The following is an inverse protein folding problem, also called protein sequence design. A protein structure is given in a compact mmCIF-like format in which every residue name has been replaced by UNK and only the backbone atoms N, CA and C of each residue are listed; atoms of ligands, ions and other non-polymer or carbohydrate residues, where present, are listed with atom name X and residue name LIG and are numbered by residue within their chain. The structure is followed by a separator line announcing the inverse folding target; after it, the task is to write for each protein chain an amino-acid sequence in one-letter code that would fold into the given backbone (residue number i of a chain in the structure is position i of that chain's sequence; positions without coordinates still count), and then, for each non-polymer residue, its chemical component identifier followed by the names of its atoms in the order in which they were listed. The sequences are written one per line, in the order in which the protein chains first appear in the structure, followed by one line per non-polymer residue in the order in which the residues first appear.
data_IF_481017835378
#
_entry.id   IF_481017835378
#
_cell.length_a   1.000
_cell.length_b   1.000
_cell.length_c   1.000
_cell.angle_alpha   90.00
_cell.angle_beta   90.00
_cell.angle_gamma   90.00
#
_symmetry.space_group_name_H-M   'P 1'
#
loop_
_entity.id
_entity.type
_entity.pdbx_description
1 polymer ?
#
# COMPACT_ATOMS: atom_id res chain seq x y z
N UNK A 1 19.27 19.99 2.99
CA UNK A 1 17.65 19.58 2.88
C UNK A 1 17.39 20.01 1.11
N UNK A 2 16.97 19.52 0.38
CA UNK A 2 16.79 19.86 -1.21
C UNK A 2 15.43 20.18 -1.65
N UNK A 3 14.92 20.89 -2.06
CA UNK A 3 13.74 20.89 -2.80
C UNK A 3 13.88 20.44 -4.24
N UNK A 4 13.09 19.31 -4.62
CA UNK A 4 12.75 18.74 -6.44
C UNK A 4 11.06 19.35 -6.22
N UNK A 5 11.23 19.87 -7.75
CA UNK A 5 9.86 20.87 -8.45
C UNK A 5 9.41 19.33 -9.46
N UNK A 6 8.46 19.21 -9.53
CA UNK A 6 8.09 18.67 -11.11
C UNK A 6 6.75 19.39 -11.46
N UNK A 7 7.14 20.09 -12.56
CA UNK A 7 6.08 20.40 -13.14
C UNK A 7 4.76 19.73 -14.04
N UNK A 8 3.38 19.93 -13.43
CA UNK A 8 2.87 19.10 -13.78
C UNK A 8 1.89 19.22 -14.80
N UNK A 9 0.96 18.07 -15.36
CA UNK A 9 0.52 18.69 -16.50
C UNK A 9 -0.70 19.58 -16.53
N UNK A 10 -1.36 20.10 -15.67
CA UNK A 10 -1.97 21.07 -15.21
C UNK A 10 -1.57 22.53 -15.11
N UNK A 11 -0.24 22.54 -15.01
CA UNK A 11 0.52 24.02 -14.77
C UNK A 11 0.63 24.07 -13.38
N UNK A 12 0.86 22.95 -12.28
CA UNK A 12 0.87 23.28 -11.25
C UNK A 12 2.16 22.92 -10.88
N UNK A 13 2.66 22.81 -9.62
CA UNK A 13 4.01 22.14 -9.32
C UNK A 13 3.87 21.19 -8.31
N UNK A 14 4.39 20.29 -8.34
CA UNK A 14 4.67 19.08 -7.44
C UNK A 14 6.16 19.20 -6.66
N UNK A 15 6.16 19.85 -5.54
CA UNK A 15 7.52 20.01 -4.85
C UNK A 15 7.28 19.09 -3.69
N UNK A 16 8.35 18.25 -3.67
CA UNK A 16 9.39 17.91 -2.32
C UNK A 16 10.50 18.05 -1.63
N UNK A 17 10.51 17.74 -0.37
CA UNK A 17 11.64 18.16 0.38
C UNK A 17 12.10 16.44 0.61
N UNK A 18 13.59 16.75 0.24
CA UNK A 18 14.57 15.23 0.36
C UNK A 18 15.16 15.88 1.23
N UNK A 19 16.21 14.84 2.00
CA UNK A 19 17.16 14.63 2.74
C UNK A 19 18.20 13.51 2.01
N UNK A 20 18.71 14.42 1.01
CA UNK A 20 19.95 13.39 -0.18
C UNK A 20 21.18 12.91 1.69
N UNK A 21 21.39 11.39 1.25
CA UNK A 21 22.46 10.81 2.20
C UNK A 21 23.12 9.74 1.28
N UNK A 22 24.23 10.09 0.85
CA UNK A 22 24.59 9.08 -0.24
C UNK A 22 25.63 7.76 0.35
N UNK A 23 25.97 7.84 1.58
CA UNK A 23 26.26 6.65 2.79
C UNK A 23 25.06 5.57 2.54
N UNK A 24 23.92 6.16 2.37
CA UNK A 24 22.65 5.22 2.82
C UNK A 24 21.97 4.87 1.36
N UNK A 25 21.29 3.50 1.05
CA UNK A 25 20.31 2.93 0.48
C UNK A 25 19.16 4.20 -0.40
N UNK A 26 18.86 3.45 -1.41
CA UNK A 26 17.18 4.32 -1.37
C UNK A 26 16.21 3.22 -0.95
N UNK A 27 15.39 3.46 -0.76
CA UNK A 27 14.41 2.58 0.36
C UNK A 27 12.92 2.73 -0.61
N UNK A 28 12.10 1.46 -0.79
CA UNK A 28 10.73 1.40 -1.22
C UNK A 28 10.60 0.33 -0.19
N UNK A 29 8.54 1.37 0.37
CA UNK A 29 7.58 0.74 0.94
C UNK A 29 6.28 0.34 -0.21
N UNK A 30 6.19 -0.21 -0.74
CA UNK A 30 5.02 -0.79 -2.14
C UNK A 30 3.87 -1.54 -0.81
N UNK A 31 2.87 -1.65 -1.80
CA UNK A 31 1.56 -2.60 -1.13
C UNK A 31 0.63 -1.99 -2.44
N UNK A 32 -0.34 -2.85 -1.93
CA UNK A 32 -1.14 -3.61 -2.76
C UNK A 32 -2.25 -2.93 -2.05
N UNK A 33 -3.82 -2.47 -2.42
CA UNK A 33 -4.95 -1.79 -1.90
C UNK A 33 -5.77 -2.92 -0.75
N UNK A 34 -5.93 -2.03 0.34
CA UNK A 34 -6.25 -3.24 1.31
C UNK A 34 -5.32 -4.48 1.92
N UNK A 35 -3.71 -4.23 1.41
CA UNK A 35 -3.03 -5.62 2.64
C UNK A 35 -2.18 -5.04 3.72
N UNK A 36 -3.08 -4.02 3.98
CA UNK A 36 -2.32 -3.19 5.67
C UNK A 36 -1.33 -2.45 5.37
N UNK A 37 -1.15 -1.88 4.04
CA UNK A 37 -0.33 -0.83 3.39
C UNK A 37 -0.26 0.45 4.65
N UNK A 38 -1.88 1.04 5.24
CA UNK A 38 -1.59 2.23 6.24
C UNK A 38 -0.93 1.49 7.73
N UNK A 39 -1.14 0.55 8.16
CA UNK A 39 -0.37 -0.42 9.22
C UNK A 39 1.16 0.19 9.04
N UNK A 40 1.38 -0.71 7.44
CA UNK A 40 2.87 -0.42 7.34
C UNK A 40 3.68 0.25 7.35
N UNK A 41 3.06 1.37 6.68
CA UNK A 41 3.77 3.04 6.48
C UNK A 41 3.55 3.66 7.90
N UNK A 42 2.51 3.50 9.22
CA UNK A 42 2.84 3.65 9.98
C UNK A 42 3.86 3.19 11.12
N UNK A 43 4.03 1.82 11.16
CA UNK A 43 5.33 1.22 11.51
C UNK A 43 6.74 1.95 10.95
N UNK A 44 6.78 2.05 9.56
CA UNK A 44 7.93 2.34 8.95
C UNK A 44 8.48 3.85 9.41
N UNK A 45 7.39 4.59 9.26
CA UNK A 45 7.53 6.16 9.75
C UNK A 45 8.19 6.44 11.46
N UNK A 46 7.54 5.05 12.32
CA UNK A 46 8.27 5.20 13.53
C UNK A 46 9.74 4.45 13.09
N UNK A 47 9.64 3.66 12.86
CA UNK A 47 11.08 2.94 12.84
C UNK A 47 12.24 3.71 12.05
N UNK A 48 11.47 4.91 10.57
CA UNK A 48 12.85 5.55 9.90
C UNK A 48 13.05 6.73 10.76
N UNK A 49 12.36 7.59 11.79
CA UNK A 49 12.46 8.19 13.11
C UNK A 49 13.76 7.32 13.26
N UNK A 50 13.10 6.41 14.22
CA UNK A 50 14.41 6.39 15.34
C UNK A 50 15.51 5.89 14.20
N UNK A 51 16.02 5.59 13.36
CA UNK A 51 17.04 5.69 12.46
C UNK A 51 17.51 6.29 11.59
N UNK A 52 16.78 8.14 11.77
CA UNK A 52 16.83 9.20 11.02
C UNK A 52 17.08 8.82 9.72
N UNK A 53 15.78 8.03 8.80
CA UNK A 53 15.72 8.26 7.63
C UNK A 53 14.69 8.79 7.49
N UNK A 54 14.44 9.74 6.38
CA UNK A 54 13.95 10.87 5.91
C UNK A 54 12.62 10.35 4.98
N UNK A 55 11.20 9.93 5.11
CA UNK A 55 10.11 9.20 4.92
C UNK A 55 9.60 10.40 3.66
N UNK A 56 8.99 9.80 2.54
CA UNK A 56 8.22 10.54 1.30
C UNK A 56 7.40 9.65 1.02
N UNK A 57 6.18 10.19 1.57
CA UNK A 57 5.02 9.74 1.31
C UNK A 57 4.20 10.23 -0.23
N UNK A 58 5.11 9.92 -1.50
CA UNK A 58 4.96 10.75 -2.64
C UNK A 58 3.32 10.63 -3.11
N UNK A 59 2.38 9.42 -2.75
CA UNK A 59 1.13 9.64 -2.86
C UNK A 59 -0.06 10.19 -2.18
N UNK A 60 0.87 10.73 -1.05
CA UNK A 60 0.02 11.90 -0.37
C UNK A 60 0.41 13.13 -0.61
N UNK A 61 1.74 13.04 -0.85
CA UNK A 61 2.36 14.77 -1.38
C UNK A 61 1.32 15.16 -2.57
N UNK A 62 1.30 14.62 -3.27
CA UNK A 62 0.96 14.30 -5.23
C UNK A 62 -1.15 14.55 -4.91
N UNK A 63 -1.51 13.45 -3.97
CA UNK A 63 -2.57 13.60 -3.67
C UNK A 63 -3.32 15.04 -2.82
N UNK A 64 -2.37 15.26 -2.27
CA UNK A 64 -2.46 17.18 -1.13
C UNK A 64 -2.10 18.21 -2.08
N UNK A 65 -1.32 17.86 -3.73
CA UNK A 65 -1.36 18.92 -3.98
C UNK A 65 -2.23 19.02 -5.41
N UNK A 66 -3.93 17.75 -5.48
CA UNK A 66 -4.49 17.57 -6.08
C UNK A 66 -4.07 16.75 -7.55
N UNK A 67 -3.16 16.45 -7.63
CA UNK A 67 -2.82 15.05 -8.50
C UNK A 67 -3.25 13.20 -8.36
N UNK A 68 -3.86 13.19 -9.57
CA UNK A 68 -4.28 11.30 -9.56
C UNK A 68 -2.99 10.95 -9.75
N UNK A 69 -3.06 9.79 -9.63
CA UNK A 69 -1.99 8.57 -9.22
C UNK A 69 -1.93 8.54 -10.78
N UNK A 70 -2.39 8.34 -12.12
CA UNK A 70 -1.87 8.38 -13.12
C UNK A 70 -1.29 10.06 -13.56
N UNK A 71 -1.40 11.15 -13.59
CA UNK A 71 -1.04 11.93 -13.75
C UNK A 71 0.80 12.26 -13.05
N UNK A 72 0.78 11.81 -11.77
CA UNK A 72 2.37 11.96 -11.29
C UNK A 72 3.19 10.42 -11.64
N UNK A 73 3.07 9.19 -11.85
CA UNK A 73 3.07 8.12 -12.15
C UNK A 73 3.89 7.81 -13.27
N UNK A 74 3.25 9.08 -14.26
CA UNK A 74 3.54 8.80 -15.77
C UNK A 74 4.09 10.17 -16.14
N UNK A 75 4.99 10.91 -15.07
CA UNK A 75 5.42 11.98 -14.89
C UNK A 75 6.99 11.72 -15.71
N UNK A 76 7.31 12.54 -16.72
CA UNK A 76 9.21 11.95 -17.59
C UNK A 76 9.94 12.28 -16.38
N UNK A 77 10.40 13.30 -15.48
CA UNK A 77 10.92 13.29 -14.76
C UNK A 77 11.23 12.86 -13.60
N UNK A 78 10.34 11.91 -13.38
CA UNK A 78 9.59 11.53 -12.01
C UNK A 78 10.87 10.90 -11.59
N UNK A 79 11.52 10.71 -12.04
CA UNK A 79 13.01 9.67 -11.63
C UNK A 79 14.20 11.24 -10.78
N UNK A 80 13.98 12.06 -10.85
CA UNK A 80 14.02 13.55 -10.03
C UNK A 80 13.93 13.48 -9.06
N UNK A 81 13.36 12.90 -8.33
CA UNK A 81 12.50 12.40 -6.79
C UNK A 81 13.77 11.44 -5.76
N UNK A 82 14.51 11.05 -6.92
CA UNK A 82 14.84 9.19 -5.75
C UNK A 82 16.29 9.85 -5.42
N UNK A 83 16.20 9.92 -4.54
CA UNK A 83 17.70 10.34 -3.50
C UNK A 83 18.00 9.44 -2.50
N UNK A 84 19.30 8.92 -2.57
CA UNK A 84 20.07 7.90 -1.66
C UNK A 84 19.54 8.51 -0.31
N UNK A 85 19.53 7.80 1.05
CA UNK A 85 19.05 7.72 2.11
C UNK A 85 17.74 8.25 2.79
N UNK A 86 16.83 8.07 1.52
CA UNK A 86 15.32 8.39 1.55
C UNK A 86 14.76 7.53 1.53
N UNK A 87 13.13 7.25 2.31
CA UNK A 87 12.25 5.61 2.20
C UNK A 87 11.14 6.24 1.66
N UNK A 88 10.77 5.93 0.33
CA UNK A 88 9.52 6.18 -0.43
C UNK A 88 8.57 5.34 -0.29
N UNK A 89 7.35 5.68 0.42
CA UNK A 89 6.30 4.88 0.97
C UNK A 89 5.07 5.16 0.62
N UNK A 90 3.76 5.04 1.27
CA UNK A 90 2.42 5.24 1.20
C UNK A 90 1.96 4.67 -0.63
N UNK A 91 2.64 3.91 -1.29
CA UNK A 91 2.29 3.17 -2.30
C UNK A 91 1.30 2.25 -1.99
N UNK A 92 -0.22 2.38 -3.04
CA UNK A 92 -0.98 1.64 -3.16
C UNK A 92 -1.31 0.77 -4.57
N UNK A 93 -0.83 1.35 -5.38
CA UNK A 93 -0.90 1.04 -6.60
C UNK A 93 1.05 1.26 -7.04
N UNK A 94 1.25 0.37 -8.31
CA UNK A 94 2.54 -0.02 -8.58
C UNK A 94 3.32 1.31 -9.36
N UNK A 95 4.25 2.48 -8.83
CA UNK A 95 5.15 3.13 -8.88
C UNK A 95 5.84 2.94 -10.35
N UNK A 96 5.26 2.61 -11.68
CA UNK A 96 5.78 1.74 -12.94
C UNK A 96 6.17 2.50 -13.72
N UNK A 97 6.43 4.40 -13.67
CA UNK A 97 7.01 5.60 -14.12
C UNK A 97 8.88 5.21 -13.60
N UNK A 98 9.03 4.35 -12.40
CA UNK A 98 10.54 4.34 -11.24
C UNK A 98 10.86 2.89 -12.09
N UNK A 99 10.31 1.96 -12.45
CA UNK A 99 11.11 1.07 -12.91
C UNK A 99 12.02 0.68 -14.09
N UNK A 100 12.39 1.18 -14.96
CA UNK A 100 13.09 1.58 -15.44
C UNK A 100 14.06 1.77 -15.35
N UNK A 101 14.27 2.80 -14.05
CA UNK A 101 15.59 3.66 -13.54
C UNK A 101 16.31 2.73 -12.85
N UNK A 102 17.53 2.80 -12.83
CA UNK A 102 19.05 2.32 -12.53
C UNK A 102 18.56 2.32 -11.05
N UNK A 103 18.37 3.44 -10.05
CA UNK A 103 18.16 3.84 -8.95
C UNK A 103 17.01 2.86 -8.41
N UNK A 104 16.10 3.09 -8.70
CA UNK A 104 15.22 2.53 -8.59
C UNK A 104 15.34 0.64 -8.79
N UNK A 105 15.89 0.07 -9.14
CA UNK A 105 16.30 -1.18 -9.72
C UNK A 105 17.19 -1.66 -8.41
N UNK A 106 18.00 -1.07 -7.84
CA UNK A 106 18.93 -1.10 -7.33
C UNK A 106 18.84 -0.63 -5.68
N UNK A 107 17.74 -0.46 -5.57
CA UNK A 107 16.76 0.25 -4.20
C UNK A 107 16.38 -1.03 -3.63
N UNK A 108 16.22 -0.84 -2.23
CA UNK A 108 15.80 -1.94 -1.21
C UNK A 108 14.03 -1.51 -1.30
N UNK A 109 13.25 -2.73 -1.77
CA UNK A 109 12.37 -2.68 -1.85
C UNK A 109 11.77 -3.58 -0.78
N UNK A 110 11.09 -3.27 -0.05
CA UNK A 110 9.29 -3.81 0.25
C UNK A 110 7.99 -4.05 -0.07
N UNK A 111 7.68 -4.97 -0.61
CA UNK A 111 6.12 -5.35 -0.64
C UNK A 111 4.90 -6.09 -0.23
N UNK A 112 4.18 -5.53 0.56
CA UNK A 112 3.45 -6.03 1.07
C UNK A 112 1.95 -6.35 0.66
N UNK A 113 1.51 -7.88 0.39
CA UNK A 113 0.22 -8.16 -0.17
C UNK A 113 -0.67 -9.02 0.40
N UNK A 114 -1.92 -9.01 0.35
CA UNK A 114 -2.80 -9.76 0.91
C UNK A 114 -3.71 -10.63 0.09
N UNK A 115 -3.91 -11.89 0.70
CA UNK A 115 -5.25 -12.41 0.27
C UNK A 115 -6.22 -11.70 -0.69
N UNK A 116 -6.16 -11.90 -1.97
CA UNK A 116 -7.01 -10.78 -3.12
C UNK A 116 -8.82 -10.51 -2.56
N UNK A 117 -9.22 -12.13 -2.60
CA UNK A 117 -10.27 -12.06 -2.19
C UNK A 117 -11.05 -11.22 -0.58
N UNK A 118 -9.69 -11.15 0.26
CA UNK A 118 -10.34 -10.84 1.81
C UNK A 118 -9.59 -9.21 1.53
N UNK A 119 -8.60 -8.69 0.11
CA UNK A 119 -8.76 -7.25 -0.09
C UNK A 119 -10.14 -6.74 -0.72
N UNK A 120 -10.67 -7.16 -1.69
CA UNK A 120 -11.52 -6.96 -2.04
C UNK A 120 -12.80 -6.96 -0.73
N UNK A 121 -13.28 -7.86 -0.09
CA UNK A 121 -14.08 -7.84 0.83
C UNK A 121 -13.72 -6.42 1.91
N UNK A 122 -12.40 -6.12 2.21
CA UNK A 122 -11.76 -5.03 3.01
C UNK A 122 -12.31 -3.83 2.38
N UNK A 123 -12.14 -3.89 0.50
CA UNK A 123 -12.35 -2.77 -0.22
C UNK A 123 -13.87 -2.01 -0.31
N UNK A 124 -14.56 -3.38 0.07
CA UNK A 124 -15.88 -3.25 0.00
C UNK A 124 -16.63 -2.15 0.97
N UNK A 125 -16.50 -2.95 2.40
CA UNK A 125 -16.63 -2.50 3.96
C UNK A 125 -16.04 -0.83 3.66
N UNK A 126 -14.98 -0.47 3.25
CA UNK A 126 -14.01 0.85 3.41
C UNK A 126 -14.79 1.70 2.47
N UNK A 127 -15.11 1.11 0.98
CA UNK A 127 -15.96 2.23 0.39
C UNK A 127 -17.31 2.69 1.11
N UNK A 128 -18.02 1.48 1.36
CA UNK A 128 -19.43 1.67 1.64
C UNK A 128 -19.27 2.68 3.18
N UNK A 129 -18.72 2.25 4.24
CA UNK A 129 -18.71 2.59 5.15
C UNK A 129 -17.53 3.32 6.01
N UNK A 130 -16.29 3.15 6.00
CA UNK A 130 -15.10 3.63 6.61
C UNK A 130 -14.32 4.45 5.95
N UNK A 131 -14.61 4.81 4.44
CA UNK A 131 -13.99 5.92 3.90
C UNK A 131 -14.26 7.49 5.15
N UNK A 132 -13.09 7.87 4.75
CA UNK A 132 -13.39 8.92 5.65
C UNK A 132 -13.42 10.30 4.55
N UNK A 133 -14.30 11.26 4.63
CA UNK A 133 -14.86 11.89 3.29
C UNK A 133 -13.84 13.29 3.30
N UNK A 134 -13.25 13.61 2.42
CA UNK A 134 -12.35 14.73 2.13
C UNK A 134 -13.12 15.64 2.23
N UNK A 135 -12.30 16.92 2.72
CA UNK A 135 -13.41 18.54 2.80
C UNK A 135 -13.42 18.42 1.35
N UNK A 136 -14.97 19.20 0.86
CA UNK A 136 -15.34 19.45 -0.62
C UNK A 136 -14.48 19.83 -1.57
N UNK A 137 -14.04 19.11 -2.54
CA UNK A 137 -13.23 18.98 -3.54
C UNK A 137 -13.24 17.76 -4.20
N UNK A 138 -12.61 17.53 -5.28
CA UNK A 138 -13.00 16.59 -6.55
C UNK A 138 -12.97 15.16 -6.49
N UNK A 139 -11.61 15.19 -4.87
CA UNK A 139 -11.38 13.58 -4.70
C UNK A 139 -12.60 13.37 -3.52
N UNK A 140 -13.15 14.18 -2.75
CA UNK A 140 -14.70 13.80 -2.26
C UNK A 140 -15.75 13.53 -2.96
N UNK A 141 -16.02 14.13 -4.01
CA UNK A 141 -17.39 13.64 -4.69
C UNK A 141 -16.86 12.14 -5.11
N UNK A 142 -15.88 12.16 -5.51
CA UNK A 142 -15.44 10.93 -5.99
C UNK A 142 -15.37 9.76 -5.24
N UNK A 143 -15.04 9.68 -3.81
CA UNK A 143 -14.99 9.06 -2.56
C UNK A 143 -17.34 8.51 -2.61
N UNK A 144 -17.52 9.65 -2.21
CA UNK A 144 -19.37 9.86 -2.64
C UNK A 144 -19.56 9.08 -3.44
N UNK A 145 -19.49 9.08 -4.61
CA UNK A 145 -19.95 8.31 -5.55
C UNK A 145 -19.82 6.84 -5.63
N UNK A 146 -18.47 6.55 -5.20
CA UNK A 146 -18.12 4.97 -4.91
C UNK A 146 -18.89 4.49 -3.54
N UNK A 147 -19.25 5.56 -2.51
CA UNK A 147 -20.07 4.72 -1.39
C UNK A 147 -21.36 4.61 -1.49
N UNK A 148 -22.02 5.56 -2.55
CA UNK A 148 -23.34 5.16 -3.23
C UNK A 148 -23.18 3.77 -4.07
N UNK A 149 -22.42 4.07 -5.21
CA UNK A 149 -22.01 2.91 -5.47
C UNK A 149 -22.09 1.21 -5.37
N UNK A 150 -21.30 1.12 -3.92
CA UNK A 150 -21.11 0.22 -3.19
C UNK A 150 -22.31 0.16 -2.08
N UNK A 151 -22.37 0.77 -1.54
CA UNK A 151 -24.20 0.63 -0.98
C UNK A 151 -25.39 0.06 -1.51
N UNK A 152 -25.12 -0.22 -3.07
CA UNK A 152 -26.34 -0.28 -4.34
C UNK A 152 -26.12 -1.82 -4.53
N UNK A 153 -24.96 -2.40 -4.16
CA UNK A 153 -24.36 -4.19 -4.31
C UNK A 153 -24.38 -4.69 -3.02
N UNK A 154 -24.66 -5.84 -3.24
CA UNK A 154 -23.81 -6.86 -2.07
C UNK A 154 -22.31 -6.92 -1.92
N UNK A 155 -21.74 -7.81 -1.09
CA UNK A 155 -20.49 -8.12 -0.85
C UNK A 155 -19.96 -8.54 -2.31
N UNK A 156 -20.45 -9.68 -2.95
CA UNK A 156 -19.88 -10.46 -3.76
C UNK A 156 -20.34 -9.97 -5.14
N UNK A 157 -21.15 -8.94 -4.96
CA UNK A 157 -21.60 -8.15 -6.65
C UNK A 157 -20.65 -7.34 -6.56
N UNK A 158 -20.11 -6.81 -5.67
CA UNK A 158 -19.22 -5.23 -5.63
C UNK A 158 -17.73 -6.00 -5.52
N UNK A 159 -17.42 -7.59 -5.04
CA UNK A 159 -16.23 -7.85 -5.30
C UNK A 159 -15.87 -8.53 -6.54
N UNK A 160 -16.90 -9.14 -7.21
CA UNK A 160 -16.45 -9.79 -8.64
C UNK A 160 -16.25 -8.37 -9.53
N UNK A 161 -17.29 -7.12 -9.38
CA UNK A 161 -17.07 -6.04 -10.13
C UNK A 161 -15.67 -4.95 -10.21
N UNK A 162 -14.96 -5.31 -8.72
CA UNK A 162 -13.59 -4.72 -8.50
C UNK A 162 -12.88 -5.69 -8.79
N UNK A 163 -12.72 -7.18 -8.88
CA UNK A 163 -11.37 -8.05 -9.37
C UNK A 163 -10.75 -7.32 -10.37
N UNK A 164 -11.39 -7.38 -11.45
CA UNK A 164 -10.31 -6.49 -12.50
C UNK A 164 -9.78 -5.40 -12.38
N UNK A 165 -9.75 -4.67 -11.87
CA UNK A 165 -8.70 -3.24 -11.31
C UNK A 165 -8.03 -4.03 -10.23
N UNK A 166 -7.94 -4.85 -9.04
CA UNK A 166 -6.96 -5.47 -8.25
C UNK A 166 -6.01 -6.08 -9.66
N UNK A 167 -6.57 -7.11 -10.08
CA UNK A 167 -5.47 -7.77 -10.63
C UNK A 167 -4.82 -6.72 -11.89
N UNK A 168 -4.95 -5.60 -12.34
CA UNK A 168 -4.36 -4.63 -13.02
C UNK A 168 -3.29 -4.15 -12.11
N UNK A 169 -3.68 -4.01 -10.82
CA UNK A 169 -3.06 -3.11 -9.80
C UNK A 169 -1.75 -4.58 -9.35
N UNK A 170 -2.08 -5.86 -9.31
CA UNK A 170 -1.06 -6.75 -9.15
C UNK A 170 -0.15 -7.60 -10.21
N UNK A 171 -0.74 -6.86 -11.48
CA UNK A 171 -0.01 -7.52 -12.56
C UNK A 171 1.23 -6.08 -12.95
N UNK A 172 0.98 -5.20 -12.44
CA UNK A 172 1.60 -4.10 -12.10
C UNK A 172 3.10 -4.33 -11.51
N UNK A 173 2.88 -5.29 -10.30
CA UNK A 173 4.02 -5.44 -9.62
C UNK A 173 4.75 -6.97 -10.18
N UNK A 174 4.03 -7.52 -11.16
CA UNK A 174 4.50 -8.93 -11.62
C UNK A 174 6.00 -8.49 -12.04
N UNK A 175 6.72 -7.22 -13.01
CA UNK A 175 7.87 -7.33 -13.20
C UNK A 175 9.11 -7.04 -12.25
N UNK A 176 8.72 -7.33 -11.05
CA UNK A 176 9.53 -7.21 -9.90
C UNK A 176 9.48 -8.48 -8.60
N UNK A 177 8.82 -9.01 -9.42
CA UNK A 177 8.54 -10.68 -8.50
C UNK A 177 10.12 -11.56 -8.58
N UNK A 178 10.98 -11.10 -9.33
CA UNK A 178 11.98 -12.22 -9.67
C UNK A 178 13.29 -11.34 -8.91
N UNK A 179 13.03 -9.91 -8.48
CA UNK A 179 13.89 -8.71 -8.30
C UNK A 179 14.39 -9.53 -6.61
N UNK A 180 15.80 -9.39 -6.95
CA UNK A 180 16.43 -9.82 -5.63
C UNK A 180 16.67 -8.72 -4.76
N UNK A 181 16.26 -7.26 -4.68
CA UNK A 181 16.20 -6.30 -4.11
C UNK A 181 14.97 -5.96 -3.49
N UNK A 182 13.99 -7.01 -3.79
CA UNK A 182 12.47 -6.91 -3.00
C UNK A 182 12.34 -7.99 -1.96
N UNK A 183 11.68 -7.64 -1.25
CA UNK A 183 11.00 -8.55 0.02
C UNK A 183 9.70 -8.38 -0.11
N UNK A 184 9.38 -9.58 0.01
CA UNK A 184 7.76 -9.64 -0.29
C UNK A 184 7.11 -10.38 1.24
N UNK A 185 6.09 -9.30 1.77
CA UNK A 185 5.21 -9.82 2.95
C UNK A 185 3.90 -10.14 2.69
N UNK A 186 3.40 -11.03 3.38
CA UNK A 186 1.90 -11.64 3.09
C UNK A 186 1.43 -11.11 4.60
N UNK A 187 0.11 -9.97 4.23
CA UNK A 187 -0.70 -9.42 5.20
C UNK A 187 -0.35 -11.19 6.51
N UNK A 188 -1.39 -12.12 6.06
CA UNK A 188 -1.60 -13.18 6.78
C UNK A 188 -0.22 -13.39 8.01
N UNK A 189 0.79 -13.41 6.98
CA UNK A 189 1.82 -14.26 8.11
C UNK A 189 2.31 -12.97 9.25
N UNK A 190 2.14 -11.52 8.94
CA UNK A 190 2.72 -10.67 9.47
C UNK A 190 1.73 -10.05 10.16
N UNK A 191 0.01 -10.14 10.15
CA UNK A 191 -0.49 -9.45 11.27
C UNK A 191 -0.82 -9.74 12.66
N UNK A 192 -0.40 -10.92 12.92
CA UNK A 192 -0.50 -11.70 14.11
C UNK A 192 0.93 -11.79 14.87
N UNK A 193 1.95 -11.41 13.94
CA UNK A 193 3.77 -11.49 14.32
C UNK A 193 4.24 -9.96 14.25
N UNK A 194 3.77 -9.28 14.62
CA UNK A 194 3.64 -7.86 14.19
C UNK A 194 5.20 -7.47 14.94
N UNK A 195 6.13 -7.81 16.31
CA UNK A 195 7.08 -7.53 16.38
C UNK A 195 8.01 -8.41 15.79
N UNK A 196 8.18 -9.60 15.33
CA UNK A 196 9.18 -10.13 14.62
C UNK A 196 8.85 -9.16 12.88
N UNK A 197 7.67 -9.02 12.31
CA UNK A 197 7.58 -8.45 11.20
C UNK A 197 8.25 -6.95 10.80
N UNK A 198 8.21 -6.43 12.37
CA UNK A 198 8.99 -4.93 12.40
C UNK A 198 10.30 -5.38 12.61
N UNK A 199 11.12 -5.87 13.37
CA UNK A 199 12.39 -6.50 13.33
C UNK A 199 12.74 -6.62 12.10
N UNK A 200 12.06 -7.89 10.95
CA UNK A 200 12.31 -7.98 9.54
C UNK A 200 12.22 -7.16 8.71
N UNK A 201 11.65 -5.97 8.82
CA UNK A 201 11.73 -4.73 7.95
C UNK A 201 12.81 -3.90 7.83
N UNK A 202 12.95 -3.72 9.88
CA UNK A 202 13.97 -2.84 9.91
C UNK A 202 15.56 -3.56 9.14
N UNK A 203 16.11 -5.42 9.92
CA UNK A 203 16.69 -5.51 9.14
C UNK A 203 17.10 -5.67 7.79
N UNK A 204 15.92 -5.79 7.10
CA UNK A 204 16.33 -5.30 5.75
C UNK A 204 16.64 -4.28 5.05
N UNK A 205 16.09 -2.95 5.21
CA UNK A 205 16.72 -1.59 5.35
C UNK A 205 17.90 -1.33 5.99
N UNK A 206 18.66 -2.45 6.88
CA UNK A 206 19.55 -2.16 7.22
C UNK A 206 19.96 -1.20 8.29
N UNK A 207 18.37 -0.94 9.55
CA UNK A 207 17.92 -0.09 10.18
C UNK A 207 18.05 -0.82 11.96
N UNK A 208 18.16 -0.42 12.95
CA UNK A 208 18.10 -1.08 14.26
C UNK A 208 16.62 -0.96 14.53
N UNK A 209 16.41 -1.86 15.05
CA UNK A 209 15.17 -2.30 16.21
C UNK A 209 14.86 -2.91 17.42
N UNK A 210 15.76 -1.93 18.67
CA UNK A 210 15.45 -2.90 19.85
C UNK A 210 14.32 -2.82 20.33
N UNK A 211 14.44 -3.81 21.48
CA UNK A 211 13.17 -3.95 21.46
C UNK A 211 12.27 -3.30 22.29
N UNK A 212 12.74 -2.35 23.02
CA UNK A 212 12.08 -1.35 23.80
C UNK A 212 11.38 -0.40 22.41
N UNK A 213 12.23 -0.03 20.71
CA UNK A 213 11.80 0.56 20.06
C UNK A 213 10.66 -0.07 19.43
N UNK A 214 10.26 -1.69 19.61
CA UNK A 214 9.27 -2.81 19.18
C UNK A 214 8.30 -2.77 19.85
N UNK A 215 8.41 -2.60 21.31
CA UNK A 215 7.67 -2.50 22.17
C UNK A 215 6.88 -1.03 21.95
N UNK A 216 7.30 -0.09 21.83
CA UNK A 216 6.83 1.33 21.94
C UNK A 216 5.82 1.31 20.47
N UNK A 217 6.47 0.78 19.54
CA UNK A 217 5.83 0.86 18.00
C UNK A 217 4.72 -0.03 18.39
N UNK A 218 4.80 -1.10 18.86
CA UNK A 218 3.56 -2.35 19.11
C UNK A 218 2.22 -1.47 20.29
N UNK A 219 3.04 -0.37 21.22
CA UNK A 219 1.94 0.05 22.21
C UNK A 219 1.39 1.27 21.38
N UNK A 220 1.83 1.88 20.34
CA UNK A 220 1.11 2.76 19.33
C UNK A 220 0.28 2.01 18.22
N UNK A 221 0.36 0.82 17.84
CA UNK A 221 0.02 0.42 16.65
C UNK A 221 -0.73 -0.58 16.37
N UNK A 222 -0.38 -1.79 17.45
CA UNK A 222 -1.22 -2.60 17.43
C UNK A 222 -2.49 -2.72 17.90
N UNK A 223 -3.30 -2.14 16.99
CA UNK A 223 -4.84 -1.87 16.84
C UNK A 223 -5.66 -3.39 16.18
N UNK A 224 -5.96 -4.20 17.56
CA UNK A 224 -6.77 -5.34 17.09
C UNK A 224 -8.19 -5.56 17.67
N UNK A 225 -8.92 -5.15 16.73
CA UNK A 225 -10.51 -5.26 17.54
C UNK A 225 -11.13 -6.69 17.78
N UNK A 226 -11.52 -6.27 19.08
CA UNK A 226 -11.96 -7.50 19.62
C UNK A 226 -13.48 -8.16 18.55
N UNK A 227 -14.65 -6.93 18.03
CA UNK A 227 -15.62 -7.47 17.24
C UNK A 227 -15.18 -6.75 15.84
N UNK A 228 -15.78 -7.33 14.93
CA UNK A 228 -15.86 -6.39 13.80
C UNK A 228 -16.69 -4.92 13.72
N UNK A 229 -16.16 -3.95 13.24
CA UNK A 229 -16.33 -2.22 13.37
C UNK A 229 -16.69 -1.76 11.98
N UNK A 230 -17.58 -2.42 11.04
CA UNK A 230 -17.73 -1.80 9.93
C UNK A 230 -17.42 -0.40 9.50
N UNK A 231 -18.12 0.39 10.34
CA UNK A 231 -17.92 1.94 10.50
C UNK A 231 -16.20 2.00 10.76
N UNK A 232 -15.92 1.75 11.12
CA UNK A 232 -14.69 1.93 11.76
C UNK A 232 -13.27 1.61 10.58
N UNK A 233 -11.69 2.41 10.49
CA UNK A 233 -10.97 2.21 9.68
C UNK A 233 -10.33 0.31 9.89
N UNK A 234 -10.13 0.70 11.00
CA UNK A 234 -9.73 -0.99 11.77
C UNK A 234 -11.02 -1.80 11.68
N UNK A 235 -11.56 -2.30 10.72
CA UNK A 235 -13.06 -2.79 10.68
C UNK A 235 -12.68 -4.62 11.53
N UNK A 236 -11.48 -5.05 11.28
CA UNK A 236 -11.75 -6.63 11.85
C UNK A 236 -10.08 -7.25 10.85
N UNK A 237 -9.41 -7.44 12.21
CA UNK A 237 -8.03 -8.27 11.67
C UNK A 237 -8.66 -9.50 11.79
N UNK A 238 -8.86 -10.28 10.94
CA UNK A 238 -9.08 -11.62 10.40
C UNK A 238 -9.08 -11.64 9.01
N UNK A 239 -7.68 -12.44 8.66
CA UNK A 239 -7.39 -13.32 7.42
C UNK A 239 -8.68 -14.27 7.04
N UNK A 240 -9.06 -14.96 6.10
CA UNK A 240 -10.46 -15.83 5.63
C UNK A 240 -11.74 -14.66 5.55
N UNK A 241 -11.28 -13.99 5.91
CA UNK A 241 -13.09 -13.12 6.22
C UNK A 241 -14.12 -12.81 4.67
N UNK A 242 -13.20 -13.70 3.46
CA UNK A 242 -14.08 -13.64 2.23
C UNK A 242 -15.17 -15.04 2.35
N UNK A 243 -14.22 -16.26 3.09
CA UNK A 243 -15.27 -17.07 3.43
C UNK A 243 -16.84 -17.06 4.26
N UNK A 244 -16.78 -16.12 5.43
CA UNK A 244 -17.15 -15.43 6.04
C UNK A 244 -18.73 -14.54 5.36
N UNK A 245 -18.42 -14.19 4.41
CA UNK A 245 -18.92 -13.25 3.22
C UNK A 245 -19.08 -13.33 2.04
N UNK A 246 -18.71 -14.36 1.59
CA UNK A 246 -19.03 -14.76 0.09
C UNK A 246 -19.71 -16.17 -0.03
N UNK A 247 -20.63 -16.31 -0.32
CA UNK A 247 -20.51 -17.50 -1.13
C UNK A 247 -19.72 -18.98 -1.37
N UNK A 248 -19.80 -20.01 -1.84
CA UNK A 248 -18.93 -20.79 -2.18
C UNK A 248 -19.16 -20.67 -3.62
N UNK A 249 -20.13 -20.05 -4.39
CA UNK A 249 -19.85 -20.17 -5.97
C UNK A 249 -19.80 -19.05 -6.22
N UNK A 250 -19.60 -17.42 -5.22
CA UNK A 250 -18.90 -16.66 -5.43
C UNK A 250 -17.49 -16.37 -5.29
N UNK A 251 -16.87 -17.04 -4.86
CA UNK A 251 -15.32 -17.75 -4.19
C UNK A 251 -15.07 -18.51 -5.50
N UNK A 252 -15.58 -19.16 -6.20
CA UNK A 252 -15.11 -20.41 -7.17
C UNK A 252 -15.65 -19.44 -8.55
N UNK A 253 -16.20 -18.46 -8.56
CA UNK A 253 -16.35 -17.17 -9.60
C UNK A 253 -14.79 -16.22 -9.64
N UNK A 254 -14.92 -15.83 -8.58
CA UNK A 254 -13.76 -14.70 -8.13
C UNK A 254 -12.69 -15.22 -8.64
N UNK A 255 -12.24 -16.35 -8.06
CA UNK A 255 -11.32 -17.01 -8.23
C UNK A 255 -10.46 -17.44 -9.51
N UNK A 256 -11.85 -17.81 -10.10
CA UNK A 256 -11.51 -17.69 -12.10
C UNK A 256 -11.27 -16.76 -12.49
N UNK A 257 -11.63 -15.79 -11.98
CA UNK A 257 -11.34 -14.08 -12.51
C UNK A 257 -9.71 -13.77 -11.96
N UNK A 258 -9.34 -14.13 -11.13
CA UNK A 258 -8.11 -13.33 -10.39
C UNK A 258 -6.50 -14.22 -10.85
N UNK A 259 -5.77 -13.04 -10.97
CA UNK A 259 -5.05 -13.09 -12.26
C UNK A 259 -3.91 -14.63 -11.42
N UNK A 260 -3.19 -14.96 -12.33
CA UNK A 260 -2.22 -15.66 -12.24
C UNK A 260 -1.03 -15.45 -11.00
N UNK A 261 -1.13 -13.78 -11.22
CA UNK A 261 0.15 -12.97 -10.90
C UNK A 261 0.57 -13.42 -8.86
N UNK A 262 -1.29 -13.64 -8.77
CA UNK A 262 -1.40 -14.24 -7.26
C UNK A 262 -1.12 -15.66 -6.80
N UNK A 263 -1.14 -16.51 -7.71
CA UNK A 263 -0.64 -17.78 -7.71
C UNK A 263 0.69 -17.77 -7.62
N UNK A 264 1.79 -16.80 -8.52
CA UNK A 264 2.89 -16.65 -8.40
C UNK A 264 3.72 -16.21 -6.47
N UNK A 265 2.45 -15.42 -6.30
CA UNK A 265 2.58 -15.16 -4.90
C UNK A 265 2.36 -16.19 -3.77
N UNK A 266 2.28 -17.20 -4.36
CA UNK A 266 1.72 -18.48 -3.55
C UNK A 266 0.17 -18.44 -2.52
N UNK A 267 -1.25 -17.61 -3.25
CA UNK A 267 -1.78 -17.64 -2.65
C UNK A 267 -2.88 -19.35 -3.28
N UNK A 268 -2.94 -19.78 -2.83
CA UNK A 268 -4.23 -20.78 -3.20
C UNK A 268 -5.44 -20.14 -3.82
N UNK A 269 -5.35 -20.46 -4.50
CA UNK A 269 -7.29 -19.42 -5.79
C UNK A 269 -7.83 -21.13 -6.22
N UNK A 270 -7.84 -21.92 -5.74
CA UNK A 270 -8.34 -23.79 -6.36
C UNK A 270 -8.29 -23.82 -7.48
#
# INVERSE_FOLDING_TARGET
MQTVELAMPDGGVLRLELRPDPSRPILFALGVRKSGSSLMNLILLDLAEANGCPVVLLPDVAFKAGYRYPDWNGHPELFKILRRGNLYAGFRDAPTGLFARPAFKTARKILLVRDPRDALVSEYFSSAFSHRMPERNAAGSLIEKRRGEALQQSVEEYVLAQAKQLNRTIDFYRPLLGDEELRIFKYEDVIFAKPAWIRDMADYFGWIAPDGLVDEIMAKRDLVPTEERPTEFVRKVAPGDHREKLSAQGIAKLNAMLSPTWRQLGYDLG
#
